data_IF_162424329700
#
_entry.id   IF_162424329700
#
_cell.length_a   1.000
_cell.length_b   1.000
_cell.length_c   1.000
_cell.angle_alpha   90.00
_cell.angle_beta   90.00
_cell.angle_gamma   90.00
#
_symmetry.space_group_name_H-M   'P 1'
#
loop_
_entity.id
_entity.type
_entity.pdbx_description
1 polymer ?
#
# COMPACT_ATOMS: atom_id res chain seq x y z
N UNK A 1 12.44 -41.49 0.90
CA UNK A 1 11.43 -41.17 2.10
C UNK A 1 12.24 -41.14 3.42
N UNK A 2 13.42 -40.86 3.59
CA UNK A 2 14.36 -41.06 4.57
C UNK A 2 15.58 -40.00 4.12
N UNK A 3 15.46 -39.57 3.37
CA UNK A 3 16.56 -38.62 2.96
C UNK A 3 16.55 -37.25 2.89
N UNK A 4 15.98 -36.59 3.56
CA UNK A 4 15.82 -34.68 4.10
C UNK A 4 15.48 -34.77 5.71
N UNK A 5 16.48 -35.27 5.88
CA UNK A 5 17.07 -35.22 7.41
C UNK A 5 17.67 -33.95 7.48
N UNK A 6 16.74 -32.86 7.70
CA UNK A 6 17.25 -31.37 7.73
C UNK A 6 18.02 -30.70 6.83
N UNK A 7 18.38 -30.36 6.09
CA UNK A 7 19.29 -29.83 5.11
C UNK A 7 20.48 -28.65 5.95
N UNK A 8 19.14 -27.73 6.82
CA UNK A 8 19.89 -27.00 7.55
C UNK A 8 20.50 -27.55 8.48
N UNK A 9 20.40 -28.38 9.24
CA UNK A 9 21.21 -29.76 10.15
C UNK A 9 22.71 -29.78 9.85
N UNK A 10 22.40 -30.10 8.53
CA UNK A 10 24.02 -30.39 7.71
C UNK A 10 24.67 -28.98 7.92
N UNK A 11 23.97 -28.05 6.88
CA UNK A 11 24.67 -26.60 6.75
C UNK A 11 25.45 -26.26 8.21
N UNK A 12 24.27 -26.20 9.49
CA UNK A 12 25.24 -25.81 10.99
C UNK A 12 26.55 -26.13 11.17
N UNK A 13 26.26 -27.89 10.81
CA UNK A 13 27.58 -28.58 10.92
C UNK A 13 28.89 -28.58 10.46
N UNK A 14 28.62 -27.81 9.23
CA UNK A 14 29.64 -27.11 8.34
C UNK A 14 30.50 -26.53 8.88
N UNK A 15 29.85 -25.67 10.00
CA UNK A 15 30.75 -24.78 11.03
C UNK A 15 31.34 -23.47 10.04
N UNK A 16 30.65 -23.11 8.57
CA UNK A 16 31.00 -22.45 7.99
C UNK A 16 30.85 -20.73 8.31
N UNK A 17 31.45 -19.95 8.00
CA UNK A 17 32.08 -18.34 8.72
C UNK A 17 30.47 -17.81 7.36
N UNK A 18 29.11 -18.17 8.05
CA UNK A 18 28.17 -17.36 7.00
C UNK A 18 27.88 -16.28 6.67
N UNK A 19 28.40 -15.18 7.99
CA UNK A 19 28.79 -13.41 7.72
C UNK A 19 29.18 -13.20 6.35
N UNK A 20 30.12 -14.11 5.89
CA UNK A 20 31.02 -13.34 4.09
C UNK A 20 29.64 -13.25 3.71
N UNK A 21 28.14 -14.53 3.39
CA UNK A 21 27.26 -14.23 2.71
C UNK A 21 25.79 -13.90 2.86
N UNK A 22 26.23 -12.96 4.10
CA UNK A 22 24.56 -12.69 5.13
C UNK A 22 24.07 -13.43 5.38
N UNK A 23 24.89 -14.55 6.22
CA UNK A 23 23.83 -15.46 7.24
C UNK A 23 24.98 -15.18 8.33
N UNK A 24 24.96 -14.10 8.85
CA UNK A 24 25.58 -14.45 10.03
C UNK A 24 24.31 -14.83 11.26
N UNK A 25 25.56 -15.69 12.04
CA UNK A 25 25.08 -16.38 13.33
C UNK A 25 24.80 -15.73 14.04
N UNK A 26 23.58 -15.09 14.74
CA UNK A 26 23.30 -14.02 15.70
C UNK A 26 23.51 -14.94 17.33
N UNK A 27 23.43 -14.43 18.42
CA UNK A 27 23.73 -15.11 19.85
C UNK A 27 21.83 -14.33 20.21
N UNK A 28 21.79 -13.36 19.71
CA UNK A 28 20.63 -11.76 20.25
C UNK A 28 19.48 -12.88 19.95
N UNK A 29 18.31 -12.80 20.34
CA UNK A 29 17.04 -12.80 20.40
C UNK A 29 16.33 -11.35 19.95
N UNK A 30 16.73 -10.58 19.25
CA UNK A 30 16.76 -9.00 19.63
C UNK A 30 15.72 -9.29 18.12
N UNK A 31 14.03 -9.89 17.96
CA UNK A 31 13.19 -9.45 17.71
C UNK A 31 13.16 -8.38 17.02
N UNK A 32 12.79 -7.92 15.71
CA UNK A 32 12.51 -6.84 15.79
C UNK A 32 10.86 -6.62 15.71
N UNK A 33 10.55 -5.09 15.83
CA UNK A 33 8.73 -5.16 15.54
C UNK A 33 7.90 -5.58 14.26
N UNK A 34 8.76 -5.77 13.19
CA UNK A 34 8.19 -6.68 12.37
C UNK A 34 8.96 -7.63 12.31
N UNK A 35 9.49 -8.49 12.99
CA UNK A 35 9.44 -9.89 13.02
C UNK A 35 8.40 -10.88 12.97
N UNK A 36 7.94 -11.44 12.15
CA UNK A 36 6.80 -12.57 12.36
C UNK A 36 6.15 -13.23 13.72
N UNK A 37 5.07 -13.22 14.60
CA UNK A 37 5.20 -14.22 15.40
C UNK A 37 5.04 -16.15 15.63
N UNK A 38 6.07 -16.35 16.51
CA UNK A 38 6.40 -17.52 16.49
C UNK A 38 7.88 -17.68 14.76
N UNK A 39 8.09 -16.53 14.91
CA UNK A 39 9.50 -16.98 13.56
C UNK A 39 10.51 -17.66 14.65
N UNK A 40 11.49 -17.91 13.85
CA UNK A 40 12.81 -18.91 14.20
C UNK A 40 14.09 -18.59 13.33
N UNK A 41 14.71 -17.55 13.56
CA UNK A 41 15.69 -17.12 12.65
C UNK A 41 16.68 -18.04 12.50
N UNK A 42 17.22 -17.77 11.10
CA UNK A 42 18.44 -18.93 10.69
C UNK A 42 19.77 -18.53 10.26
N UNK A 43 19.66 -16.89 10.65
CA UNK A 43 20.18 -16.19 9.93
C UNK A 43 20.51 -14.39 9.79
N UNK A 44 21.51 -14.10 10.06
CA UNK A 44 20.92 -12.34 9.89
C UNK A 44 22.24 -11.47 8.67
N UNK A 45 21.81 -10.58 8.35
CA UNK A 45 22.20 -10.00 6.93
C UNK A 45 22.78 -8.39 8.01
N UNK A 46 23.93 -8.04 7.98
CA UNK A 46 24.70 -7.07 8.84
C UNK A 46 24.29 -6.42 9.97
N UNK A 47 24.11 -5.44 10.23
CA UNK A 47 23.66 -4.69 11.32
C UNK A 47 22.52 -4.14 11.61
N UNK A 48 21.56 -4.16 10.41
CA UNK A 48 20.65 -3.14 10.50
C UNK A 48 19.06 -3.51 10.99
N UNK A 49 19.51 -5.48 11.17
CA UNK A 49 18.17 -6.21 11.71
C UNK A 49 17.82 -6.49 10.61
N UNK A 50 18.21 -6.57 9.23
CA UNK A 50 18.03 -7.70 8.14
C UNK A 50 18.45 -9.22 8.83
N UNK A 51 17.05 -10.28 8.67
CA UNK A 51 17.76 -11.13 8.88
C UNK A 51 16.42 -12.22 8.25
N UNK A 52 16.64 -13.72 8.08
CA UNK A 52 16.10 -14.54 7.77
C UNK A 52 15.15 -15.75 8.76
N UNK A 53 14.50 -15.99 8.32
CA UNK A 53 13.13 -16.86 9.46
C UNK A 53 13.01 -17.90 8.96
N UNK A 54 12.45 -18.95 9.54
CA UNK A 54 11.12 -19.83 9.35
C UNK A 54 9.71 -19.25 10.59
N UNK A 55 8.57 -19.25 9.41
CA UNK A 55 7.52 -19.02 10.60
C UNK A 55 6.55 -20.16 10.93
N UNK A 56 6.49 -19.70 12.22
CA UNK A 56 5.23 -21.11 12.53
C UNK A 56 4.28 -21.00 11.55
N UNK A 57 3.67 -22.69 11.19
CA UNK A 57 2.58 -22.51 10.07
C UNK A 57 2.67 -22.52 8.78
N UNK A 58 4.10 -22.12 8.39
CA UNK A 58 4.58 -22.14 6.60
C UNK A 58 5.63 -22.88 6.63
N UNK A 59 5.80 -24.21 7.46
CA UNK A 59 6.45 -25.41 6.65
C UNK A 59 7.51 -25.12 7.20
N UNK A 60 8.77 -25.59 5.99
CA UNK A 60 9.62 -24.82 6.17
C UNK A 60 10.56 -23.74 4.90
N UNK A 61 9.64 -22.81 4.98
CA UNK A 61 9.83 -21.71 4.01
C UNK A 61 9.81 -20.72 4.89
N UNK A 62 10.99 -20.27 4.05
CA UNK A 62 12.25 -19.20 4.32
C UNK A 62 12.08 -17.65 3.96
N UNK A 63 11.79 -16.62 5.19
CA UNK A 63 11.48 -15.41 4.65
C UNK A 63 12.31 -14.70 4.97
N UNK A 64 12.53 -13.69 4.05
CA UNK A 64 13.61 -12.39 4.93
C UNK A 64 12.53 -11.29 5.42
N UNK A 65 13.22 -10.55 6.68
CA UNK A 65 12.54 -9.69 7.58
C UNK A 65 13.72 -8.46 7.06
N UNK A 66 12.94 -7.26 6.91
CA UNK A 66 13.99 -6.39 6.63
C UNK A 66 13.20 -5.22 7.16
N UNK A 67 14.19 -4.68 8.44
CA UNK A 67 12.86 -3.59 9.13
C UNK A 67 13.12 -1.77 8.40
N UNK A 68 14.15 -1.85 7.66
CA UNK A 68 14.21 -0.42 7.08
C UNK A 68 13.18 -0.77 5.79
N UNK A 69 12.55 -1.33 5.43
CA UNK A 69 11.29 -1.36 3.87
C UNK A 69 10.39 -0.41 4.66
N UNK A 70 9.30 -0.35 3.42
CA UNK A 70 8.33 0.67 3.17
C UNK A 70 7.27 -0.35 4.31
N UNK A 71 6.54 0.48 5.45
CA UNK A 71 5.32 0.26 6.21
C UNK A 71 4.60 -0.60 5.35
N UNK A 72 4.55 -1.67 5.77
CA UNK A 72 3.38 -2.52 5.12
C UNK A 72 4.40 -4.35 4.86
N UNK A 73 5.42 -3.60 4.08
CA UNK A 73 6.32 -4.61 3.09
C UNK A 73 7.68 -5.09 3.68
N UNK A 74 7.72 -5.25 5.12
CA UNK A 74 8.56 -5.73 5.90
C UNK A 74 9.07 -7.37 5.86
N UNK A 75 8.10 -8.28 5.03
CA UNK A 75 8.13 -9.76 5.16
C UNK A 75 8.26 -10.24 4.12
N UNK A 76 9.25 -10.76 3.53
CA UNK A 76 8.62 -11.40 2.35
C UNK A 76 9.15 -12.71 1.73
N UNK A 77 8.62 -13.64 1.62
CA UNK A 77 9.27 -15.72 1.19
C UNK A 77 10.04 -15.44 0.03
N UNK A 78 10.87 -15.85 0.19
CA UNK A 78 12.51 -16.32 -0.88
C UNK A 78 12.16 -17.62 -1.10
N UNK A 79 12.44 -18.49 -0.08
CA UNK A 79 12.08 -19.74 -0.49
C UNK A 79 11.29 -21.01 -0.09
N UNK A 80 10.87 -22.06 -0.34
CA UNK A 80 9.79 -22.48 0.07
C UNK A 80 10.73 -23.99 0.63
N UNK A 81 11.52 -23.94 0.66
CA UNK A 81 12.46 -24.72 2.07
C UNK A 81 13.68 -24.17 1.79
N UNK A 82 15.00 -24.91 2.77
CA UNK A 82 15.99 -24.50 3.44
C UNK A 82 17.12 -24.60 2.01
N UNK A 83 16.62 -25.82 1.37
CA UNK A 83 17.21 -26.37 0.36
C UNK A 83 17.78 -25.83 -0.79
N UNK A 84 16.48 -25.18 -1.25
CA UNK A 84 16.21 -24.20 -2.45
C UNK A 84 16.51 -22.63 -1.84
N UNK A 85 16.54 -22.25 -0.77
CA UNK A 85 17.12 -21.42 0.19
C UNK A 85 18.42 -21.03 -0.47
N UNK A 86 19.55 -22.60 0.02
CA UNK A 86 20.85 -22.29 -0.58
C UNK A 86 20.87 -22.30 -1.84
N UNK A 87 20.42 -22.77 -2.50
CA UNK A 87 20.49 -22.84 -4.31
C UNK A 87 20.37 -21.48 -4.35
N UNK A 88 19.49 -21.10 -3.95
CA UNK A 88 19.20 -19.08 -4.27
C UNK A 88 20.62 -18.70 -3.81
N UNK A 89 20.95 -19.07 -2.52
CA UNK A 89 22.08 -18.39 -2.35
C UNK A 89 23.55 -18.26 -3.57
N UNK A 90 23.43 -19.71 -3.66
CA UNK A 90 24.77 -20.15 -4.25
C UNK A 90 25.09 -19.62 -6.08
N UNK A 91 23.17 -19.10 -6.46
CA UNK A 91 23.22 -18.18 -7.80
C UNK A 91 23.23 -16.78 -7.14
N UNK A 92 22.73 -16.30 -6.21
CA UNK A 92 22.96 -14.75 -6.22
C UNK A 92 24.41 -14.38 -5.75
N UNK A 93 25.08 -15.42 -4.70
CA UNK A 93 26.25 -15.17 -4.29
C UNK A 93 26.24 -14.62 -2.52
N UNK A 94 24.87 -13.66 -2.69
CA UNK A 94 25.31 -13.25 -0.99
C UNK A 94 23.20 -12.69 -0.85
N UNK A 95 22.80 -13.50 0.38
CA UNK A 95 21.71 -13.37 1.06
C UNK A 95 21.21 -11.90 0.94
N UNK A 96 21.78 -11.00 0.75
CA UNK A 96 21.48 -9.43 0.46
C UNK A 96 20.58 -9.25 -0.82
N UNK A 97 20.79 -9.63 -1.46
CA UNK A 97 19.85 -9.98 -3.15
C UNK A 97 18.85 -10.55 -2.58
N UNK A 98 18.53 -11.54 -2.18
CA UNK A 98 17.47 -12.38 -1.16
C UNK A 98 16.20 -11.73 -0.48
N UNK A 99 16.83 -10.60 -0.10
CA UNK A 99 16.21 -9.69 0.77
C UNK A 99 15.61 -8.64 -0.17
N UNK A 100 16.63 -7.77 -1.17
CA UNK A 100 15.90 -6.78 -1.77
C UNK A 100 15.18 -7.00 -2.92
N UNK A 101 15.76 -8.14 -3.83
CA UNK A 101 14.79 -8.75 -4.58
C UNK A 101 12.96 -8.60 -4.75
N UNK A 102 12.74 -8.14 -3.70
CA UNK A 102 10.91 -8.03 -3.67
C UNK A 102 10.65 -7.20 -4.49
N UNK A 103 11.45 -6.42 -4.32
CA UNK A 103 11.21 -4.73 -5.02
C UNK A 103 11.51 -4.09 -6.65
N UNK A 104 12.45 -5.19 -7.17
CA UNK A 104 13.25 -5.62 -8.03
C UNK A 104 12.37 -6.34 -9.62
N UNK A 105 12.80 -5.41 -10.75
CA UNK A 105 12.72 -5.94 -11.87
C UNK A 105 13.51 -6.98 -11.81
N UNK A 106 13.46 -7.87 -13.29
CA UNK A 106 14.40 -8.63 -13.64
C UNK A 106 15.68 -7.44 -13.77
N UNK A 107 15.93 -6.74 -15.06
CA UNK A 107 16.93 -6.12 -14.99
C UNK A 107 17.51 -5.35 -14.12
N UNK A 108 16.99 -4.75 -13.26
CA UNK A 108 17.50 -4.28 -11.46
C UNK A 108 18.44 -5.56 -11.20
N UNK A 109 17.86 -6.31 -10.95
CA UNK A 109 18.15 -7.83 -10.39
C UNK A 109 19.89 -8.41 -11.11
N UNK A 110 19.54 -8.44 -12.66
CA UNK A 110 20.51 -8.64 -13.21
C UNK A 110 21.51 -7.25 -13.26
N UNK A 111 21.14 -6.22 -13.04
CA UNK A 111 22.65 -5.23 -12.94
C UNK A 111 22.77 -5.78 -11.58
N UNK A 112 22.42 -5.52 -10.78
CA UNK A 112 22.81 -5.79 -9.20
C UNK A 112 23.50 -6.93 -9.16
N UNK A 113 23.43 -8.11 -9.77
CA UNK A 113 24.77 -8.79 -9.56
C UNK A 113 25.78 -8.89 -10.40
N UNK A 114 25.75 -8.28 -11.59
CA UNK A 114 26.60 -7.47 -12.38
C UNK A 114 27.69 -6.90 -11.43
N UNK A 115 27.86 -5.44 -10.86
CA UNK A 115 28.08 -4.50 -10.20
C UNK A 115 28.28 -4.90 -8.84
N UNK A 116 28.34 -6.48 -8.46
CA UNK A 116 28.47 -6.76 -7.04
C UNK A 116 29.49 -8.27 -7.13
N UNK A 117 30.23 -8.15 -8.19
CA UNK A 117 31.15 -9.70 -8.14
C UNK A 117 31.20 -9.79 -6.66
N UNK A 118 31.36 -11.48 -6.94
CA UNK A 118 31.90 -12.25 -6.14
C UNK A 118 33.08 -12.03 -5.23
N UNK A 119 32.97 -11.68 -4.09
CA UNK A 119 34.67 -11.87 -3.28
C UNK A 119 35.55 -13.37 -3.39
N UNK A 120 36.55 -13.04 -2.82
CA UNK A 120 37.12 -14.33 -3.06
C UNK A 120 36.66 -14.99 -1.67
N UNK A 121 36.49 -14.53 -0.70
CA UNK A 121 35.89 -14.79 0.27
C UNK A 121 34.46 -15.51 0.47
N UNK A 122 33.95 -15.27 -0.45
CA UNK A 122 32.48 -15.12 -0.85
C UNK A 122 32.50 -16.42 -1.26
N UNK A 123 33.52 -16.81 -2.19
CA UNK A 123 33.77 -17.61 -3.34
C UNK A 123 33.72 -18.88 -2.60
N UNK A 124 34.89 -19.06 -1.37
CA UNK A 124 35.07 -19.93 -0.96
C UNK A 124 34.39 -20.50 -0.11
N UNK A 125 33.10 -19.67 0.69
CA UNK A 125 31.98 -20.17 1.44
C UNK A 125 31.25 -21.06 0.73
N UNK A 126 30.73 -19.94 -0.59
CA UNK A 126 30.05 -20.87 -1.61
C UNK A 126 30.58 -22.28 -1.87
N UNK A 127 31.68 -22.46 -2.46
CA UNK A 127 32.00 -23.66 -2.50
C UNK A 127 31.82 -24.73 -1.65
N UNK A 128 32.02 -23.99 -0.56
CA UNK A 128 31.99 -25.03 0.67
C UNK A 128 30.77 -25.73 1.00
N UNK A 129 29.75 -24.83 0.84
CA UNK A 129 28.16 -24.78 0.76
C UNK A 129 28.16 -26.65 -0.66
N UNK A 130 28.40 -25.76 -1.71
CA UNK A 130 28.41 -26.55 -2.55
C UNK A 130 28.68 -27.56 -3.05
N UNK A 131 30.30 -28.32 -2.52
CA UNK A 131 30.65 -29.29 -2.28
C UNK A 131 29.93 -30.50 -0.99
N UNK A 132 30.12 -29.81 -0.24
CA UNK A 132 29.68 -30.58 1.03
C UNK A 132 28.33 -30.70 1.15
N UNK A 133 27.36 -29.92 0.70
CA UNK A 133 26.15 -30.20 0.49
C UNK A 133 25.58 -30.93 -0.85
N UNK A 134 26.19 -31.24 -2.00
CA UNK A 134 26.18 -31.18 -3.04
C UNK A 134 24.63 -30.88 -3.57
N UNK A 135 25.04 -29.15 -3.72
CA UNK A 135 23.82 -28.75 -4.07
C UNK A 135 24.51 -27.67 -5.62
N UNK A 136 23.14 -27.44 -6.24
CA UNK A 136 23.80 -26.21 -7.73
C UNK A 136 22.60 -24.92 -7.32
N UNK A 137 23.61 -24.36 -7.59
CA UNK A 137 23.21 -22.66 -8.07
C UNK A 137 21.41 -23.41 -8.70
N UNK A 138 20.66 -22.71 -8.34
CA UNK A 138 19.70 -22.32 -8.96
C UNK A 138 19.14 -21.80 -10.36
N UNK A 139 18.86 -22.20 -11.22
CA UNK A 139 18.87 -22.13 -12.63
C UNK A 139 17.99 -20.42 -13.16
N UNK A 140 17.07 -20.30 -12.53
CA UNK A 140 16.33 -18.94 -12.94
C UNK A 140 16.06 -17.87 -11.30
N UNK A 141 16.77 -17.57 -10.78
CA UNK A 141 16.95 -17.41 -9.38
C UNK A 141 15.58 -16.22 -9.33
N UNK A 142 15.09 -15.49 -10.33
CA UNK A 142 14.74 -13.93 -9.90
C UNK A 142 12.36 -14.44 -10.52
N UNK A 143 13.16 -15.53 -11.50
CA UNK A 143 11.39 -15.87 -11.51
C UNK A 143 11.22 -16.90 -10.72
N UNK A 144 11.86 -17.64 -9.99
CA UNK A 144 11.32 -18.22 -8.65
C UNK A 144 11.00 -17.32 -7.41
N UNK A 145 11.41 -17.20 -6.88
CA UNK A 145 11.16 -16.15 -5.94
C UNK A 145 10.27 -14.99 -6.36
N UNK A 146 9.83 -14.75 -7.43
CA UNK A 146 8.62 -13.79 -7.86
C UNK A 146 7.54 -14.35 -8.23
N UNK A 147 7.51 -15.90 -8.45
CA UNK A 147 6.37 -16.66 -8.63
C UNK A 147 5.75 -17.07 -7.21
N UNK A 148 6.81 -17.10 -6.28
CA UNK A 148 6.45 -17.83 -4.47
C UNK A 148 6.35 -16.32 -4.12
N UNK A 149 6.30 -15.19 -3.97
CA UNK A 149 5.93 -14.03 -3.36
C UNK A 149 4.63 -14.04 -4.19
N UNK A 150 4.12 -13.76 -5.47
CA UNK A 150 2.61 -13.48 -6.08
C UNK A 150 1.80 -14.35 -5.64
N UNK A 151 2.05 -15.80 -5.65
CA UNK A 151 1.43 -16.57 -4.61
C UNK A 151 1.17 -16.17 -3.53
N UNK A 152 1.75 -16.08 -2.97
CA UNK A 152 1.80 -16.04 -0.90
C UNK A 152 0.52 -14.90 -0.80
N UNK A 153 -0.49 -15.52 0.42
CA UNK A 153 -1.28 -15.21 1.06
C UNK A 153 -0.64 -13.80 2.56
N UNK A 154 -0.42 -13.02 2.17
CA UNK A 154 0.60 -11.81 3.46
C UNK A 154 -0.48 -11.93 4.53
N UNK A 155 -2.09 -11.97 4.02
CA UNK A 155 -2.53 -11.61 5.40
C UNK A 155 -2.38 -13.16 6.46
N UNK A 156 -1.78 -14.05 5.95
CA UNK A 156 -1.76 -14.84 7.02
C UNK A 156 -0.87 -14.82 7.99
N UNK A 157 0.21 -14.09 7.76
CA UNK A 157 1.68 -13.49 8.49
C UNK A 157 0.95 -13.14 9.67
N UNK A 158 1.33 -13.27 11.13
CA UNK A 158 1.14 -12.38 12.14
C UNK A 158 2.22 -11.84 12.65
N UNK A 159 1.75 -10.95 13.74
CA UNK A 159 2.44 -10.48 14.59
C UNK A 159 2.70 -10.11 15.55
N UNK A 160 3.89 -9.97 16.66
CA UNK A 160 3.39 -9.61 17.90
C UNK A 160 2.38 -8.08 17.97
N UNK A 161 1.56 -8.06 18.70
CA UNK A 161 1.69 -6.27 19.32
C UNK A 161 2.29 -4.91 19.49
N UNK A 162 3.93 -5.13 19.57
CA UNK A 162 4.55 -4.04 19.00
C UNK A 162 4.29 -3.92 17.12
N UNK A 163 4.35 -4.83 16.52
CA UNK A 163 3.83 -4.58 14.82
C UNK A 163 2.85 -3.26 15.10
N UNK A 164 1.56 -3.42 15.06
CA UNK A 164 0.59 -2.87 15.14
C UNK A 164 0.50 -1.58 15.74
N UNK A 165 1.21 -0.87 17.09
CA UNK A 165 1.69 0.09 17.29
C UNK A 165 2.59 1.07 16.76
N UNK A 166 3.18 0.16 15.91
CA UNK A 166 4.29 1.21 14.64
C UNK A 166 3.80 1.23 13.67
N UNK A 167 2.98 -0.18 12.97
CA UNK A 167 2.52 0.15 11.42
C UNK A 167 1.03 0.67 11.55
N UNK A 168 0.89 2.01 11.31
CA UNK A 168 -0.64 2.32 11.11
C UNK A 168 -1.43 1.03 9.79
N UNK A 169 -2.53 0.62 10.79
CA UNK A 169 -3.13 -0.31 9.64
C UNK A 169 -3.88 0.71 8.56
N UNK A 170 -3.84 0.22 7.41
CA UNK A 170 -4.40 0.67 5.94
C UNK A 170 -5.59 0.88 6.52
N UNK A 171 -6.17 1.91 6.58
CA UNK A 171 -7.14 2.25 7.45
C UNK A 171 -8.39 1.94 5.49
N UNK A 172 -9.23 0.67 6.22
CA UNK A 172 -9.99 0.81 5.41
C UNK A 172 -11.61 1.54 4.96
N UNK A 173 -11.96 1.58 3.60
CA UNK A 173 -13.30 2.37 3.19
C UNK A 173 -13.76 1.57 3.90
N UNK A 174 -14.86 2.25 4.41
CA UNK A 174 -16.20 1.52 5.47
C UNK A 174 -17.05 1.39 4.53
N UNK A 175 -18.25 0.46 4.73
CA UNK A 175 -19.24 0.63 4.22
C UNK A 175 -19.95 1.73 4.08
N UNK A 176 -20.20 1.76 2.24
CA UNK A 176 -21.29 3.30 2.48
C UNK A 176 -22.56 3.15 3.06
N UNK A 177 -22.20 4.22 3.70
CA UNK A 177 -23.66 4.68 4.30
C UNK A 177 -24.02 6.15 4.40
N UNK A 178 -25.46 6.47 4.41
CA UNK A 178 -25.43 7.91 4.32
C UNK A 178 -26.22 8.14 5.52
N UNK A 179 -26.13 9.15 5.74
CA UNK A 179 -26.81 9.66 7.37
C UNK A 179 -27.88 10.76 6.86
N UNK A 180 -28.68 11.63 7.44
CA UNK A 180 -29.03 12.98 7.40
C UNK A 180 -28.43 14.01 7.91
N UNK A 181 -28.24 13.86 8.91
CA UNK A 181 -27.12 14.50 10.19
C UNK A 181 -25.91 13.99 10.03
N UNK A 182 -25.08 13.10 8.65
CA UNK A 182 -23.93 12.51 8.68
C UNK A 182 -23.48 13.41 7.47
N UNK A 183 -21.94 13.29 7.13
CA UNK A 183 -20.69 14.11 5.89
C UNK A 183 -20.39 12.86 5.52
N UNK A 184 -19.47 13.13 4.62
CA UNK A 184 -18.16 11.92 4.60
C UNK A 184 -17.23 11.43 4.93
N UNK A 185 -17.35 12.07 6.09
CA UNK A 185 -16.25 11.95 7.60
C UNK A 185 -17.01 10.79 8.56
N UNK A 186 -18.18 10.97 8.20
CA UNK A 186 -18.86 10.09 9.14
C UNK A 186 -20.07 10.23 9.73
N UNK A 187 -20.64 9.98 10.61
CA UNK A 187 -21.80 10.26 11.40
C UNK A 187 -21.89 9.91 12.76
N UNK A 188 -22.43 10.83 14.14
CA UNK A 188 -22.33 10.58 15.37
C UNK A 188 -23.96 10.15 15.67
N UNK A 189 -24.53 9.20 16.11
CA UNK A 189 -25.43 8.74 16.35
C UNK A 189 -25.91 7.47 15.98
N UNK A 190 -27.25 7.11 16.77
CA UNK A 190 -27.74 5.42 16.34
C UNK A 190 -28.72 5.70 15.54
N UNK A 191 -28.69 6.61 14.16
CA UNK A 191 -29.54 6.62 13.29
C UNK A 191 -29.48 5.37 12.28
N UNK A 192 -30.44 5.33 12.01
CA UNK A 192 -30.91 4.40 10.34
C UNK A 192 -30.40 5.29 9.18
N UNK A 193 -29.56 4.94 8.49
CA UNK A 193 -29.05 5.14 6.94
C UNK A 193 -30.17 5.53 6.49
N UNK A 194 -30.10 6.23 5.46
CA UNK A 194 -31.07 6.38 4.54
C UNK A 194 -30.89 5.45 3.23
N UNK A 195 -32.43 4.82 2.51
CA UNK A 195 -32.38 4.48 1.49
C UNK A 195 -31.82 4.54 0.72
N UNK A 196 -30.52 4.47 -0.01
CA UNK A 196 -30.27 4.65 -1.67
C UNK A 196 -31.23 4.22 -2.62
N UNK A 197 -31.25 5.29 -3.45
CA UNK A 197 -32.29 5.48 -5.00
C UNK A 197 -31.20 5.73 -5.58
N UNK A 198 -30.90 4.99 -6.45
CA UNK A 198 -29.34 5.43 -7.31
C UNK A 198 -30.26 6.20 -8.95
N UNK A 199 -29.77 7.24 -9.41
CA UNK A 199 -30.25 7.73 -10.29
C UNK A 199 -29.98 8.11 -11.09
N UNK A 200 -28.62 7.99 -11.23
CA UNK A 200 -27.26 8.35 -12.10
C UNK A 200 -27.87 8.86 -13.67
N UNK A 201 -28.19 10.38 -13.02
CA UNK A 201 -28.42 11.24 -13.81
C UNK A 201 -27.28 12.53 -14.42
N UNK A 202 -27.17 12.33 -15.28
CA UNK A 202 -25.96 13.39 -15.82
C UNK A 202 -26.68 14.61 -16.97
N UNK A 203 -26.02 16.47 -16.60
CA UNK A 203 -26.78 17.34 -16.98
C UNK A 203 -25.32 18.28 -17.33
N UNK A 204 -25.49 19.38 -18.15
CA UNK A 204 -24.59 20.00 -18.70
C UNK A 204 -25.40 21.53 -17.91
N UNK A 205 -24.29 22.16 -17.18
CA UNK A 205 -24.75 23.65 -16.70
C UNK A 205 -23.69 24.12 -16.69
N UNK A 206 -23.57 25.92 -16.67
CA UNK A 206 -22.29 26.72 -16.84
C UNK A 206 -20.72 25.78 -17.69
N UNK A 207 -21.07 24.96 -18.97
CA UNK A 207 -20.23 24.38 -19.54
C UNK A 207 -19.54 23.20 -18.49
N UNK A 208 -19.86 22.93 -17.29
CA UNK A 208 -19.52 22.03 -16.55
C UNK A 208 -20.20 20.59 -16.86
N UNK A 209 -19.86 19.89 -16.22
CA UNK A 209 -20.37 18.61 -16.49
C UNK A 209 -21.21 17.94 -14.85
N UNK A 210 -22.08 18.31 -14.98
CA UNK A 210 -22.75 17.52 -13.87
C UNK A 210 -23.36 16.32 -13.41
N UNK A 211 -23.32 15.41 -12.77
CA UNK A 211 -23.68 14.04 -12.17
C UNK A 211 -24.19 14.50 -10.90
N UNK A 212 -25.76 13.69 -10.95
CA UNK A 212 -26.42 13.25 -9.64
C UNK A 212 -26.07 11.93 -9.51
N UNK A 213 -25.87 11.05 -8.86
CA UNK A 213 -25.73 9.41 -8.95
C UNK A 213 -26.54 9.01 -8.14
N UNK A 214 -27.15 9.63 -6.84
CA UNK A 214 -27.97 9.09 -5.84
C UNK A 214 -29.07 9.81 -4.84
N UNK A 215 -29.85 9.90 -4.52
CA UNK A 215 -30.60 10.37 -3.54
C UNK A 215 -30.85 9.08 -2.23
N UNK A 216 -31.12 9.99 -1.35
CA UNK A 216 -31.44 9.11 -0.20
C UNK A 216 -32.58 9.53 0.60
N UNK A 217 -33.42 8.47 1.09
CA UNK A 217 -34.27 9.05 1.48
C UNK A 217 -34.17 8.42 3.06
N UNK A 218 -34.36 9.24 4.22
CA UNK A 218 -34.21 9.43 5.86
C UNK A 218 -34.71 9.46 6.43
N UNK A 219 -35.10 9.34 7.28
CA UNK A 219 -36.18 9.45 8.10
C UNK A 219 -36.60 10.63 8.65
N UNK A 220 -35.57 11.92 8.52
CA UNK A 220 -35.71 12.83 8.92
C UNK A 220 -35.49 14.15 7.50
N UNK A 221 -35.33 13.66 6.19
CA UNK A 221 -35.41 13.88 5.18
C UNK A 221 -34.93 13.39 3.95
N UNK A 222 -34.81 14.14 2.67
CA UNK A 222 -33.78 13.72 1.72
C UNK A 222 -32.35 14.39 1.52
N UNK A 223 -31.30 13.52 1.21
CA UNK A 223 -30.36 13.72 1.25
C UNK A 223 -29.76 13.34 -0.38
N UNK A 224 -29.36 14.25 -1.03
CA UNK A 224 -28.65 14.53 -2.18
C UNK A 224 -27.29 14.67 -2.82
N UNK A 225 -26.35 13.67 -3.28
CA UNK A 225 -25.22 14.12 -3.78
C UNK A 225 -25.22 14.26 -5.02
N UNK A 226 -24.54 15.39 -5.26
CA UNK A 226 -23.93 16.11 -6.56
C UNK A 226 -22.44 15.63 -6.82
N UNK A 227 -21.93 15.86 -8.13
CA UNK A 227 -20.63 15.43 -8.66
C UNK A 227 -20.20 16.24 -9.92
N UNK A 228 -19.64 17.56 -9.98
CA UNK A 228 -18.99 18.05 -10.83
C UNK A 228 -17.94 17.43 -11.47
N UNK A 229 -18.05 16.72 -12.83
CA UNK A 229 -16.67 16.22 -13.26
C UNK A 229 -15.86 17.72 -13.78
N UNK A 230 -14.82 17.95 -13.42
CA UNK A 230 -13.44 18.36 -14.03
C UNK A 230 -12.56 18.26 -15.06
N UNK A 231 -12.46 18.50 -15.69
CA UNK A 231 -11.07 18.44 -16.84
C UNK A 231 -9.37 18.66 -15.70
N UNK A 232 -9.11 17.42 -15.64
CA UNK A 232 -7.56 17.31 -15.31
C UNK A 232 -6.40 18.46 -15.67
N UNK A 233 -6.56 18.88 -16.87
CA UNK A 233 -5.75 19.86 -17.68
C UNK A 233 -6.05 21.43 -16.67
N UNK A 234 -7.32 21.57 -16.10
CA UNK A 234 -7.78 23.09 -15.94
C UNK A 234 -7.48 22.84 -14.37
N UNK A 235 -7.64 21.77 -13.79
CA UNK A 235 -6.39 21.26 -12.47
C UNK A 235 -5.16 22.12 -12.34
N UNK A 236 -4.60 21.12 -13.56
CA UNK A 236 -3.16 21.76 -13.46
C UNK A 236 -3.02 23.15 -14.07
N UNK A 237 -3.15 23.88 -14.50
CA UNK A 237 -3.67 25.16 -15.06
C UNK A 237 -3.80 26.05 -13.97
N UNK A 238 -4.72 25.69 -13.10
CA UNK A 238 -4.86 26.42 -12.04
C UNK A 238 -4.06 26.25 -10.62
N UNK A 239 -3.44 24.99 -10.78
CA UNK A 239 -2.23 24.55 -9.87
C UNK A 239 -0.76 25.48 -10.59
N UNK A 240 -0.55 25.15 -11.79
CA UNK A 240 0.55 26.56 -12.03
C UNK A 240 0.22 27.93 -12.44
N UNK A 241 -0.57 27.94 -11.99
CA UNK A 241 -1.05 29.86 -12.11
C UNK A 241 -0.46 30.02 -10.78
N UNK A 242 -0.92 29.55 -9.61
CA UNK A 242 -0.80 29.89 -7.86
C UNK A 242 0.71 28.87 -7.73
N UNK A 243 1.55 28.53 -8.63
CA UNK A 243 2.70 27.58 -7.43
C UNK A 243 2.20 26.57 -6.96
N UNK A 244 1.17 25.88 -6.85
CA UNK A 244 1.16 25.07 -5.88
C UNK A 244 1.28 23.28 -6.02
N UNK A 245 2.27 23.01 -4.95
CA UNK A 245 1.90 21.99 -4.64
C UNK A 245 2.58 21.12 -3.49
N UNK A 246 2.55 19.77 -3.58
CA UNK A 246 2.84 19.31 -2.87
C UNK A 246 3.58 19.87 -1.02
N UNK A 247 4.55 20.64 -1.82
CA UNK A 247 5.12 21.38 -0.44
C UNK A 247 5.18 22.96 -0.02
N UNK A 248 4.28 23.06 -1.45
CA UNK A 248 3.78 24.55 -1.51
C UNK A 248 2.49 24.77 -1.41
N UNK A 249 1.73 24.79 -0.17
CA UNK A 249 0.09 24.82 0.39
C UNK A 249 -0.69 26.02 0.19
N UNK A 250 0.47 27.03 -0.31
CA UNK A 250 0.14 28.51 -0.21
C UNK A 250 0.11 29.12 1.58
N UNK A 251 0.77 28.56 2.23
CA UNK A 251 1.03 29.32 3.67
C UNK A 251 1.59 30.95 2.96
N UNK A 252 2.26 30.96 2.47
CA UNK A 252 3.03 32.36 1.98
C UNK A 252 2.48 33.69 0.97
N UNK A 253 0.95 33.10 1.09
CA UNK A 253 0.07 34.21 0.28
C UNK A 253 -0.16 35.14 1.12
N UNK A 254 -1.00 35.90 0.43
CA UNK A 254 -1.20 37.46 1.07
C UNK A 254 -3.03 36.95 1.55
N UNK A 255 -3.84 37.56 1.80
CA UNK A 255 -4.96 37.45 2.47
C UNK A 255 -5.61 38.00 0.84
N UNK A 256 -5.53 38.57 -0.19
CA UNK A 256 -5.70 39.36 -1.31
C UNK A 256 -5.75 37.60 -2.43
N UNK A 257 -4.49 37.09 -2.34
CA UNK A 257 -4.20 36.16 -3.00
C UNK A 257 -4.85 34.65 -2.50
N UNK A 258 -5.16 34.33 -1.40
CA UNK A 258 -5.86 33.48 -1.06
C UNK A 258 -7.71 33.86 -1.12
N UNK A 259 -7.65 34.62 -1.36
CA UNK A 259 -9.34 35.09 -1.55
C UNK A 259 -9.51 34.66 -3.07
N UNK A 260 -8.35 35.01 -4.10
CA UNK A 260 -8.41 34.73 -5.60
C UNK A 260 -8.01 33.36 -5.64
N UNK A 261 -7.78 32.92 -5.42
CA UNK A 261 -7.12 31.13 -5.29
C UNK A 261 -8.69 30.80 -4.73
N UNK A 262 -9.25 31.06 -3.58
CA UNK A 262 -10.86 30.47 -3.48
C UNK A 262 -11.59 30.71 -4.19
N UNK A 263 -11.66 31.92 -5.42
CA UNK A 263 -12.79 32.01 -6.02
C UNK A 263 -12.54 31.61 -7.48
N UNK A 264 -11.11 31.00 -7.36
CA UNK A 264 -10.63 30.79 -8.89
C UNK A 264 -10.83 29.12 -9.07
N UNK A 265 -10.88 28.63 -7.64
CA UNK A 265 -10.28 27.18 -7.67
C UNK A 265 -11.37 26.12 -8.04
N UNK A 266 -10.91 25.74 -9.31
CA UNK A 266 -11.88 24.51 -10.02
C UNK A 266 -12.73 23.46 -9.09
N UNK A 267 -12.19 22.88 -7.73
CA UNK A 267 -12.98 22.22 -7.53
C UNK A 267 -13.68 22.42 -6.01
N UNK A 268 -13.66 24.07 -6.28
CA UNK A 268 -14.88 24.75 -4.89
C UNK A 268 -16.04 24.79 -6.20
N UNK A 269 -17.24 23.98 -5.46
CA UNK A 269 -18.53 23.88 -5.35
C UNK A 269 -19.69 25.04 -4.84
N UNK A 270 -20.20 25.76 -5.37
CA UNK A 270 -20.89 26.81 -4.95
C UNK A 270 -22.47 26.60 -5.36
N UNK A 271 -23.24 26.12 -4.41
CA UNK A 271 -24.52 25.25 -5.17
C UNK A 271 -25.69 25.98 -4.25
N UNK A 272 -26.95 25.96 -4.51
CA UNK A 272 -28.09 25.93 -3.93
C UNK A 272 -29.53 25.43 -4.27
N UNK A 273 -28.92 23.75 -4.29
CA UNK A 273 -30.16 22.91 -4.72
C UNK A 273 -31.48 23.10 -3.92
N UNK A 274 -32.74 23.24 -4.91
CA UNK A 274 -33.94 23.13 -4.65
C UNK A 274 -35.07 21.95 -5.00
N UNK A 275 -35.51 21.21 -3.98
CA UNK A 275 -35.97 19.97 -4.17
C UNK A 275 -37.37 20.63 -4.19
N UNK A 276 -38.36 20.01 -5.58
CA UNK A 276 -39.79 20.26 -5.42
C UNK A 276 -40.58 19.17 -5.76
N UNK A 277 -41.72 18.63 -4.24
CA UNK A 277 -42.02 17.21 -3.74
C UNK A 277 -43.16 17.51 -4.32
N UNK A 278 -43.93 16.74 -5.01
CA UNK A 278 -45.48 17.40 -5.32
C UNK A 278 -46.03 18.78 -5.16
N UNK A 279 -45.33 19.46 -5.64
CA UNK A 279 -45.30 20.70 -5.36
C UNK A 279 -44.86 21.89 -4.43
N UNK A 280 -44.12 21.25 -3.43
CA UNK A 280 -43.77 21.79 -2.49
C UNK A 280 -42.34 21.81 -2.42
N UNK A 281 -41.84 23.03 -2.19
CA UNK A 281 -40.15 23.42 -2.24
C UNK A 281 -40.04 22.84 -0.82
N UNK A 282 -38.87 22.16 -0.84
CA UNK A 282 -38.66 21.65 0.43
C UNK A 282 -37.57 22.77 1.16
N UNK A 283 -37.22 22.58 2.00
CA UNK A 283 -36.39 23.56 2.76
C UNK A 283 -34.62 22.76 2.84
N UNK A 284 -33.69 23.59 2.91
CA UNK A 284 -32.38 23.04 2.93
C UNK A 284 -32.49 23.15 4.33
N UNK A 285 -31.46 21.82 4.75
CA UNK A 285 -30.77 22.04 5.98
C UNK A 285 -29.10 22.21 5.86
N UNK A 286 -28.88 21.77 5.41
CA UNK A 286 -27.10 21.92 5.28
C UNK A 286 -26.59 20.85 4.47
N UNK A 287 -25.11 21.09 4.11
CA UNK A 287 -24.25 20.29 3.07
C UNK A 287 -23.35 20.02 3.10
N UNK A 288 -22.21 19.34 2.62
CA UNK A 288 -20.82 19.10 2.87
C UNK A 288 -20.35 18.69 1.64
N UNK A 289 -19.01 19.38 1.53
CA UNK A 289 -18.43 18.63 0.25
C UNK A 289 -17.05 18.73 0.38
N UNK A 290 -16.45 17.32 -0.60
CA UNK A 290 -15.25 16.68 -0.68
C UNK A 290 -14.85 16.93 -2.33
N UNK A 291 -13.31 16.76 -2.38
CA UNK A 291 -12.93 17.02 -3.71
C UNK A 291 -11.66 15.72 -4.26
N UNK A 292 -12.09 15.44 -5.29
CA UNK A 292 -11.08 14.45 -5.88
C UNK A 292 -9.82 15.29 -6.55
N UNK A 293 -8.88 15.36 -6.77
CA UNK A 293 -7.55 15.78 -7.47
C UNK A 293 -6.93 14.91 -7.99
N UNK A 294 -6.75 14.95 -9.54
CA UNK A 294 -6.00 13.51 -10.23
C UNK A 294 -4.58 14.24 -9.99
N UNK A 295 -4.47 15.07 -10.08
CA UNK A 295 -3.12 15.47 -10.29
C UNK A 295 -1.70 15.12 -9.20
N UNK A 296 -3.06 14.81 -7.98
CA UNK A 296 -2.58 14.26 -6.88
C UNK A 296 -2.97 12.54 -6.12
N UNK A 297 -3.40 11.90 -6.46
CA UNK A 297 -4.28 10.75 -6.54
C UNK A 297 -3.70 10.29 -5.32
N UNK A 298 -2.59 10.23 -4.25
CA UNK A 298 -2.12 9.64 -2.93
C UNK A 298 -2.13 10.85 -1.95
N UNK A 299 -2.40 11.63 -2.56
CA UNK A 299 -2.77 12.94 -1.49
C UNK A 299 -4.44 13.19 -1.24
N UNK A 300 -4.97 12.35 -2.29
CA UNK A 300 -6.67 12.07 -1.67
C UNK A 300 -7.04 11.40 -0.01
N UNK A 301 -7.78 11.77 0.50
CA UNK A 301 -8.22 11.33 1.80
C UNK A 301 -9.28 10.09 1.41
N UNK A 302 -9.61 9.26 2.45
CA UNK A 302 -10.43 7.92 2.28
C UNK A 302 -11.71 8.22 1.83
N UNK A 303 -12.19 9.12 2.01
CA UNK A 303 -13.63 9.82 2.24
C UNK A 303 -13.86 10.00 0.79
N UNK A 304 -12.90 10.90 -0.08
CA UNK A 304 -13.14 11.08 -1.47
C UNK A 304 -12.55 9.85 -2.18
N UNK A 305 -12.17 9.20 -1.92
CA UNK A 305 -11.59 7.50 -2.22
C UNK A 305 -13.04 6.92 -2.06
N UNK A 306 -13.99 6.58 -1.16
CA UNK A 306 -15.21 5.93 -0.98
C UNK A 306 -15.93 6.35 -2.14
N UNK A 307 -16.04 7.77 -2.13
CA UNK A 307 -17.46 8.80 -2.83
C UNK A 307 -17.32 7.85 -4.23
N UNK A 308 -16.09 8.02 -4.69
CA UNK A 308 -15.65 7.96 -5.92
C UNK A 308 -15.62 6.18 -7.03
N UNK A 309 -15.07 5.67 -5.49
CA UNK A 309 -15.29 4.21 -5.81
C UNK A 309 -16.88 3.31 -5.87
N UNK A 310 -18.14 4.63 -4.87
CA UNK A 310 -18.84 3.77 -4.85
C UNK A 310 -19.68 4.66 -5.90
N UNK A 311 -19.99 5.58 -6.74
CA UNK A 311 -20.32 6.35 -7.76
C UNK A 311 -19.54 5.22 -9.03
N UNK A 312 -18.37 5.19 -9.12
CA UNK A 312 -17.98 4.47 -10.58
C UNK A 312 -17.10 5.85 -10.80
N UNK A 313 -16.93 6.89 -10.79
CA UNK A 313 -16.05 8.18 -10.94
C UNK A 313 -14.91 8.05 -11.45
N UNK A 314 -14.33 8.51 -12.90
CA UNK A 314 -13.62 8.13 -13.02
C UNK A 314 -12.28 9.21 -12.83
N UNK A 315 -10.98 8.27 -12.13
CA UNK A 315 -10.56 9.12 -10.94
C UNK A 315 -9.44 9.68 -12.36
N UNK A 316 -9.29 9.63 -13.39
CA UNK A 316 -8.74 10.59 -14.68
C UNK A 316 -9.00 12.07 -14.75
N UNK A 317 -10.26 12.12 -14.41
CA UNK A 317 -10.94 13.23 -13.87
C UNK A 317 -10.46 14.24 -12.42
N UNK A 318 -10.61 15.32 -12.45
CA UNK A 318 -11.14 15.74 -10.75
C UNK A 318 -12.57 15.35 -10.66
N UNK A 319 -13.20 15.53 -9.26
CA UNK A 319 -14.54 15.47 -8.60
C UNK A 319 -14.41 16.83 -7.56
N UNK A 320 -15.52 17.75 -7.78
CA UNK A 320 -16.39 18.21 -6.97
C UNK A 320 -17.25 17.76 -6.10
N UNK A 321 -17.30 16.86 -5.34
CA UNK A 321 -18.49 16.25 -4.68
C UNK A 321 -19.25 17.28 -3.53
N UNK A 322 -20.10 17.40 -3.36
CA UNK A 322 -21.40 17.75 -3.09
C UNK A 322 -22.13 17.40 -2.03
N UNK A 323 -22.96 16.46 -0.62
CA UNK A 323 -23.82 16.30 -0.30
C UNK A 323 -25.07 17.60 0.22
N UNK A 324 -26.21 17.35 -0.21
CA UNK A 324 -27.17 18.10 -0.02
C UNK A 324 -28.39 17.40 0.76
#
# INVERSE_FOLDING_TARGET
MIQQYKIIEKYLKLNIDGSRVGLERGESKSNYFCTPKGAKVIGWAGVDGIHYCFVRGFGEMVFAVSPMNTPGNYVHPVARDFMDFLQLLLACGDAAVLEQVYCWDQAQFDAFLQDNPLTGEQQAVLDAIREKLLLAPMEQPFAYIKELQAEFDYSRIKYTEDYYEWVPVEPKIPEWKVYFDGNFWGHHGRERAGKEIFLDRQFVWDDEVWHIPAIYTCSKGLVVDFCIQVPAERIRSFMDKWNLSIENDGTDFTDEQRMQIDAENPLAININPKVVLNGTVLSGSHGCGVSWNPCFPEGNGLEVKSVTQHYGLDPAYGWAIWRS
#
